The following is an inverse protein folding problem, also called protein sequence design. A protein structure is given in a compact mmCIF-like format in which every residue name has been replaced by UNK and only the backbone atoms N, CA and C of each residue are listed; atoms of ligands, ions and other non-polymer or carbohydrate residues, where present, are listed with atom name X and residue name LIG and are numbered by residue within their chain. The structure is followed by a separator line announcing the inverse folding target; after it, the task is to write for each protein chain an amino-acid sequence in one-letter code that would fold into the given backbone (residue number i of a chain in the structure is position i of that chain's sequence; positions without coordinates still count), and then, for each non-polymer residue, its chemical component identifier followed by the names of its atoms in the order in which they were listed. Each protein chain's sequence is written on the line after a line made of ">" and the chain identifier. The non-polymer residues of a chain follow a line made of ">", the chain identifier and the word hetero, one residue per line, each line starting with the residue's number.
data_IF_759531745938
#
_entry.id   IF_759531745938
#
_cell.length_a   1.000
_cell.length_b   1.000
_cell.length_c   1.000
_cell.angle_alpha   90.00
_cell.angle_beta   90.00
_cell.angle_gamma   90.00
#
_symmetry.space_group_name_H-M   'P 1'
#
loop_
_entity.id
_entity.type
_entity.pdbx_description
1 polymer ?
#
# COMPACT_ATOMS: atom_id res chain seq x y z
N UNK A 1 -35.26 18.21 -7.03
CA UNK A 1 -34.07 18.83 -5.95
C UNK A 1 -33.91 17.55 -4.78
N UNK A 2 -34.20 16.61 -4.10
CA UNK A 2 -34.12 15.35 -3.35
C UNK A 2 -33.20 14.84 -4.13
N UNK A 3 -33.34 14.62 -5.65
CA UNK A 3 -32.69 13.03 -5.71
C UNK A 3 -30.91 13.55 -6.39
N UNK A 4 -31.23 15.10 -6.79
CA UNK A 4 -29.83 15.99 -6.91
C UNK A 4 -29.02 15.72 -6.19
N UNK A 5 -29.13 15.95 -4.82
CA UNK A 5 -28.81 15.99 -3.31
C UNK A 5 -27.87 14.89 -2.88
N UNK A 6 -28.58 13.87 -3.20
CA UNK A 6 -27.96 12.24 -3.54
C UNK A 6 -27.13 11.75 -4.27
N UNK A 7 -26.82 12.65 -5.54
CA UNK A 7 -25.93 11.89 -6.44
C UNK A 7 -25.05 13.07 -6.26
N UNK A 8 -24.86 14.15 -5.72
CA UNK A 8 -23.67 14.48 -5.14
C UNK A 8 -23.50 14.12 -4.12
N UNK A 9 -23.95 13.53 -3.13
CA UNK A 9 -23.39 13.39 -1.61
C UNK A 9 -22.80 12.24 -1.87
N UNK A 10 -23.45 11.32 -2.94
CA UNK A 10 -22.86 10.06 -3.56
C UNK A 10 -21.20 10.34 -3.80
N UNK A 11 -21.28 10.72 -4.97
CA UNK A 11 -19.74 11.37 -5.41
C UNK A 11 -18.82 12.05 -4.83
N UNK A 12 -19.27 13.17 -3.91
CA UNK A 12 -18.79 13.34 -2.65
C UNK A 12 -17.98 12.27 -2.12
N UNK A 13 -18.71 11.16 -1.60
CA UNK A 13 -17.84 10.08 -0.45
C UNK A 13 -17.18 8.95 -1.51
N UNK A 14 -17.43 8.92 -2.47
CA UNK A 14 -16.30 8.34 -3.91
C UNK A 14 -14.93 8.98 -3.47
N UNK A 15 -14.56 10.23 -3.97
CA UNK A 15 -13.73 11.22 -3.81
C UNK A 15 -12.63 11.39 -2.60
N UNK A 16 -13.91 11.19 -1.29
CA UNK A 16 -13.24 10.63 -0.10
C UNK A 16 -12.37 9.80 0.17
N UNK A 17 -13.36 8.55 -0.27
CA UNK A 17 -12.85 7.15 -0.16
C UNK A 17 -11.38 6.81 -1.43
N UNK A 18 -11.48 7.62 -2.09
CA UNK A 18 -10.25 7.91 -3.02
C UNK A 18 -8.97 8.33 -2.30
N UNK A 19 -9.37 9.30 -1.63
CA UNK A 19 -8.12 10.40 -1.34
C UNK A 19 -7.67 9.41 -0.35
N UNK A 20 -8.44 9.06 0.42
CA UNK A 20 -8.06 7.95 2.00
C UNK A 20 -7.12 6.81 1.34
N UNK A 21 -7.29 6.00 0.35
CA UNK A 21 -6.64 5.18 -0.21
C UNK A 21 -5.28 5.28 -0.93
N UNK A 22 -5.54 6.32 -1.79
CA UNK A 22 -4.47 6.90 -2.48
C UNK A 22 -3.22 7.40 -1.08
N UNK A 23 -3.88 8.24 0.01
CA UNK A 23 -2.90 8.43 1.28
C UNK A 23 -2.31 7.15 2.01
N UNK A 24 -2.97 6.35 1.96
CA UNK A 24 -2.57 4.88 2.81
C UNK A 24 -1.58 4.25 1.44
N UNK A 25 -1.79 4.34 0.32
CA UNK A 25 -1.07 3.56 -0.64
C UNK A 25 0.25 4.27 -0.39
N UNK A 26 -0.05 5.74 -0.63
CA UNK A 26 1.73 6.37 -0.87
C UNK A 26 2.33 6.62 1.06
N UNK A 27 1.57 6.27 1.87
CA UNK A 27 2.53 6.66 3.10
C UNK A 27 3.38 5.28 3.31
N UNK A 28 2.32 4.13 2.73
CA UNK A 28 2.93 2.81 3.02
C UNK A 28 4.38 2.50 2.35
N UNK A 29 3.86 2.96 0.64
CA UNK A 29 5.07 3.01 -0.38
C UNK A 29 6.08 4.14 0.20
N UNK A 30 6.21 4.99 0.77
CA UNK A 30 7.40 5.72 1.04
C UNK A 30 7.78 5.47 2.32
N UNK A 31 7.37 4.72 3.20
CA UNK A 31 7.73 4.01 3.99
C UNK A 31 8.72 2.69 3.62
N UNK A 32 8.23 1.65 2.92
CA UNK A 32 8.66 0.65 2.32
C UNK A 32 9.69 0.84 1.20
N UNK A 33 9.60 2.14 0.50
CA UNK A 33 10.87 2.60 -0.70
C UNK A 33 12.06 2.68 0.27
N UNK A 34 11.63 3.54 1.22
CA UNK A 34 13.04 3.97 2.37
C UNK A 34 13.47 2.74 2.74
N UNK A 35 13.36 1.89 3.39
CA UNK A 35 13.71 0.51 4.40
C UNK A 35 14.60 0.04 2.85
N UNK A 36 13.47 -0.89 1.89
CA UNK A 36 14.12 -1.62 0.64
C UNK A 36 14.92 -0.52 -0.02
N UNK A 37 15.52 0.66 -0.23
CA UNK A 37 16.46 0.92 -0.85
C UNK A 37 17.76 0.89 0.00
N UNK A 38 17.42 1.12 1.61
CA UNK A 38 18.22 1.21 2.59
C UNK A 38 19.09 -0.43 2.53
N UNK A 39 18.55 -1.44 2.60
CA UNK A 39 18.77 -2.86 2.28
C UNK A 39 19.48 -3.25 1.05
N UNK A 40 18.94 -2.89 0.06
CA UNK A 40 19.10 -2.70 -1.23
C UNK A 40 20.78 -2.39 -1.51
N UNK A 41 20.93 -1.32 -0.75
CA UNK A 41 22.30 -0.35 -1.12
C UNK A 41 23.07 -0.81 -0.33
N UNK A 42 23.08 -1.88 0.72
CA UNK A 42 24.11 -2.23 1.35
C UNK A 42 25.44 -3.26 0.48
N UNK A 43 24.57 -3.86 -0.44
CA UNK A 43 25.16 -4.88 -1.32
C UNK A 43 25.44 -4.21 -2.72
N UNK A 44 25.27 -3.08 -2.93
CA UNK A 44 26.05 -2.33 -3.97
C UNK A 44 26.69 -1.53 -4.22
N UNK A 45 27.48 -1.28 -3.20
CA UNK A 45 28.66 -0.46 -2.62
C UNK A 45 29.62 -0.41 -3.98
N UNK A 46 29.29 0.93 -4.19
CA UNK A 46 30.47 1.76 -5.48
C UNK A 46 29.81 1.12 -6.86
N UNK A 47 28.55 0.68 -7.23
CA UNK A 47 27.60 0.39 -8.03
C UNK A 47 26.30 1.22 -8.38
N UNK A 48 26.51 1.67 -9.40
CA UNK A 48 24.85 2.53 -10.00
C UNK A 48 24.14 1.60 -9.81
N UNK A 49 22.56 1.92 -9.47
CA UNK A 49 21.86 1.11 -9.28
C UNK A 49 20.23 1.84 -9.75
N UNK A 50 19.30 1.01 -10.02
CA UNK A 50 18.08 1.52 -9.98
C UNK A 50 17.18 0.77 -8.80
N UNK A 51 15.93 1.15 -8.46
CA UNK A 51 15.05 -0.26 -8.12
C UNK A 51 13.50 0.43 -7.92
N UNK A 52 13.02 -0.19 -7.68
CA UNK A 52 11.07 -0.01 -8.00
C UNK A 52 10.64 -0.51 -6.60
N UNK A 53 10.60 -0.03 -5.74
CA UNK A 53 9.87 -0.89 -4.24
C UNK A 53 8.41 -0.73 -4.49
N UNK A 54 7.86 0.40 -5.06
CA UNK A 54 6.62 0.54 -5.91
C UNK A 54 6.08 -0.87 -6.05
N UNK A 55 6.73 -1.46 -7.50
CA UNK A 55 6.64 -2.63 -8.00
C UNK A 55 6.22 -3.63 -7.08
N UNK A 56 7.04 -3.97 -5.69
CA UNK A 56 7.23 -5.22 -5.43
C UNK A 56 5.95 -5.33 -4.27
N UNK A 57 4.99 -3.76 -4.14
CA UNK A 57 3.87 -3.84 -2.87
C UNK A 57 2.68 -4.59 -3.66
N UNK A 58 2.80 -5.05 -5.05
CA UNK A 58 1.61 -5.86 -5.86
C UNK A 58 1.81 -7.45 -5.08
N UNK A 59 2.85 -7.89 -5.51
CA UNK A 59 3.23 -9.35 -5.66
C UNK A 59 3.20 -9.38 -3.70
N UNK A 60 3.63 -8.74 -3.21
CA UNK A 60 3.56 -9.03 -1.27
C UNK A 60 2.27 -9.02 -0.83
N UNK A 61 1.38 -7.50 -1.67
CA UNK A 61 0.03 -7.73 -1.01
C UNK A 61 -0.58 -8.52 -1.44
N UNK A 62 -0.60 -9.59 -2.65
CA UNK A 62 -0.83 -10.76 -2.99
C UNK A 62 -0.53 -11.99 -2.09
N UNK A 63 1.04 -11.99 -1.61
CA UNK A 63 1.12 -13.22 -0.77
C UNK A 63 0.63 -12.95 0.59
N UNK A 64 0.09 -11.64 0.96
CA UNK A 64 -0.51 -11.24 2.17
C UNK A 64 -1.86 -12.14 2.29
N UNK A 65 -2.39 -11.86 1.22
CA UNK A 65 -3.87 -12.24 0.80
C UNK A 65 -4.09 -13.68 1.12
N UNK A 66 -2.87 -14.66 0.66
CA UNK A 66 -2.38 -16.02 0.67
C UNK A 66 -1.81 -16.56 1.87
N UNK A 67 -1.52 -15.62 2.52
CA UNK A 67 -0.95 -16.13 4.02
C UNK A 67 -2.21 -15.87 5.36
N UNK A 68 -1.72 -16.84 6.36
CA UNK A 68 -2.50 -16.40 7.73
C UNK A 68 -1.69 -15.93 8.80
N UNK A 69 -1.81 -15.99 9.84
CA UNK A 69 -1.22 -15.60 11.45
C UNK A 69 -0.20 -14.53 11.25
N UNK A 70 0.80 -15.17 11.61
CA UNK A 70 2.04 -13.82 12.12
C UNK A 70 2.98 -13.51 10.27
N UNK A 71 2.33 -14.68 9.68
CA UNK A 71 3.28 -14.81 8.01
C UNK A 71 2.32 -13.74 7.25
N UNK A 72 0.89 -13.35 7.63
CA UNK A 72 0.02 -12.24 6.91
C UNK A 72 0.74 -10.82 8.03
N UNK A 73 0.68 -10.65 9.12
CA UNK A 73 0.81 -9.69 9.96
C UNK A 73 1.85 -9.33 9.46
N UNK A 74 3.00 -9.97 9.06
CA UNK A 74 4.58 -9.78 8.71
C UNK A 74 4.47 -8.85 7.32
N UNK A 75 3.90 -8.98 6.60
CA UNK A 75 4.09 -8.66 5.17
C UNK A 75 3.37 -7.45 5.44
N UNK A 76 1.86 -7.13 5.99
CA UNK A 76 1.00 -6.20 5.96
C UNK A 76 2.04 -5.15 6.22
N UNK A 77 2.52 -5.52 8.39
CA UNK A 77 3.41 -4.18 8.59
C UNK A 77 5.11 -4.37 7.79
N UNK A 78 5.15 -4.73 6.72
CA UNK A 78 6.38 -4.89 6.19
C UNK A 78 5.98 -3.81 4.89
N UNK A 79 5.03 -3.98 4.08
CA UNK A 79 4.48 -2.88 3.30
C UNK A 79 3.43 -1.60 3.64
N UNK A 80 3.23 -1.41 5.02
CA UNK A 80 3.24 -0.19 5.93
C UNK A 80 1.94 -0.34 5.10
N UNK A 81 0.91 -1.50 5.18
CA UNK A 81 -0.77 -1.52 4.98
C UNK A 81 -1.57 -1.74 6.11
N UNK A 82 -2.14 -1.21 6.80
CA UNK A 82 -3.32 -1.48 7.67
C UNK A 82 -3.95 -2.86 8.30
N UNK A 83 -4.58 -3.29 6.78
CA UNK A 83 -5.37 -4.77 7.21
C UNK A 83 -5.73 -4.57 5.44
N UNK A 84 -5.89 -5.96 4.83
CA UNK A 84 -6.29 -6.18 3.45
C UNK A 84 -7.93 -6.66 2.88
N UNK A 85 -8.48 -6.34 4.49
CA UNK A 85 -9.58 -6.26 4.23
C UNK A 85 -10.54 -7.33 3.85
N UNK A 86 -9.93 -8.40 3.76
CA UNK A 86 -9.88 -9.79 3.92
C UNK A 86 -10.21 -10.39 5.51
N UNK A 87 -11.74 -10.55 5.43
CA UNK A 87 -12.03 -11.26 6.47
C UNK A 87 -11.94 -12.92 6.73
N UNK A 88 -10.72 -12.74 7.36
CA UNK A 88 -10.57 -13.83 8.31
C UNK A 88 -10.98 -14.51 9.02
#
# INVERSE_FOLDING_TARGET
>A
MKIYLLIWALVASTVISESNIQDVLKNGNDQFSAKFLNEVSKDQADKSFVISAYSVLSPLAQLALASVGQTHDEILTAIGMPNDNVVS
#
